data_IF_967616203449
#
_entry.id   IF_967616203449
#
_cell.length_a   1.000
_cell.length_b   1.000
_cell.length_c   1.000
_cell.angle_alpha   90.00
_cell.angle_beta   90.00
_cell.angle_gamma   90.00
#
_symmetry.space_group_name_H-M   'P 1'
#
loop_
_entity.id
_entity.type
_entity.pdbx_description
1 polymer ?
#
# COMPACT_ATOMS: atom_id res chain seq x y z
N UNK A 1 11.78 -1.42 14.00
CA UNK A 1 12.10 -2.74 12.81
C UNK A 1 10.98 -3.69 12.99
N UNK A 2 10.37 -3.23 12.10
CA UNK A 2 9.26 -4.27 11.46
C UNK A 2 9.22 -3.83 9.88
N UNK A 3 9.81 -3.17 9.19
CA UNK A 3 9.51 -2.92 7.43
C UNK A 3 10.37 -3.99 6.79
N UNK A 4 10.56 -5.12 7.33
CA UNK A 4 11.11 -6.12 6.47
C UNK A 4 10.52 -7.16 5.72
N UNK A 5 9.46 -7.33 6.75
CA UNK A 5 8.27 -9.19 6.47
C UNK A 5 6.96 -8.44 5.50
N UNK A 6 7.44 -7.03 5.02
CA UNK A 6 6.93 -6.68 3.79
C UNK A 6 7.37 -8.00 2.55
N UNK A 7 6.21 -9.17 2.70
CA UNK A 7 6.99 -10.31 1.65
C UNK A 7 6.75 -9.04 0.21
N UNK A 8 8.23 -9.53 -0.40
CA UNK A 8 8.74 -8.50 -1.52
C UNK A 8 7.86 -9.19 -2.50
N UNK A 9 6.79 -8.41 -3.31
CA UNK A 9 6.05 -8.73 -4.47
C UNK A 9 6.87 -8.88 -5.40
N UNK A 10 7.85 -10.12 -5.72
CA UNK A 10 8.98 -10.33 -7.05
C UNK A 10 8.23 -10.64 -7.98
N UNK A 11 8.79 -9.88 -8.72
CA UNK A 11 8.31 -8.92 -10.27
C UNK A 11 8.10 -10.37 -11.29
N UNK A 12 6.95 -10.74 -11.69
CA UNK A 12 6.65 -11.67 -12.14
C UNK A 12 5.00 -11.83 -12.04
N UNK A 13 4.26 -12.13 -13.39
CA UNK A 13 2.54 -13.01 -13.02
C UNK A 13 2.95 -13.91 -12.31
N UNK A 14 2.47 -14.02 -10.79
CA UNK A 14 2.69 -15.17 -10.15
C UNK A 14 2.17 -16.32 -10.88
N UNK A 15 2.57 -17.58 -10.31
CA UNK A 15 2.13 -18.86 -11.07
C UNK A 15 0.80 -18.94 -10.61
N UNK A 16 -0.37 -19.95 -10.94
CA UNK A 16 -1.51 -20.21 -10.10
C UNK A 16 -1.44 -20.68 -8.94
N UNK A 17 -0.24 -21.82 -8.87
CA UNK A 17 0.43 -21.98 -8.29
C UNK A 17 1.42 -21.77 -6.75
N UNK A 18 1.74 -20.50 -7.30
CA UNK A 18 2.36 -18.96 -5.92
C UNK A 18 1.03 -18.76 -5.61
N UNK A 19 0.28 -18.03 -6.53
CA UNK A 19 -1.08 -17.64 -5.76
C UNK A 19 -1.76 -18.02 -5.37
N UNK A 20 -2.11 -19.90 -5.11
CA UNK A 20 -2.74 -20.50 -4.34
C UNK A 20 -2.37 -20.74 -3.15
N UNK A 21 -0.69 -21.28 -2.81
CA UNK A 21 0.07 -20.53 -1.96
C UNK A 21 -0.06 -19.96 -1.19
N UNK A 22 -0.39 -18.89 -1.67
CA UNK A 22 0.13 -17.19 -1.07
C UNK A 22 -1.65 -17.31 -0.12
N UNK A 23 -2.45 -17.26 -0.77
CA UNK A 23 -3.73 -17.82 -0.06
C UNK A 23 -4.13 -18.68 1.20
N UNK A 24 -3.31 -19.68 0.79
CA UNK A 24 -2.86 -20.49 2.17
C UNK A 24 -2.16 -19.80 3.30
N UNK A 25 -1.16 -19.62 2.98
CA UNK A 25 -0.53 -18.87 3.99
C UNK A 25 -0.81 -17.60 4.23
N UNK A 26 -1.83 -16.82 3.70
CA UNK A 26 -2.28 -16.09 4.37
C UNK A 26 -3.58 -16.09 5.07
N UNK A 27 -4.38 -17.29 5.14
CA UNK A 27 -5.16 -18.05 5.37
C UNK A 27 -5.02 -18.30 7.18
N UNK A 28 -3.92 -19.14 6.92
CA UNK A 28 -2.97 -19.69 8.51
C UNK A 28 -2.70 -18.74 9.04
N UNK A 29 -1.93 -17.85 8.56
CA UNK A 29 -1.08 -16.63 9.25
C UNK A 29 -2.23 -15.20 9.73
N UNK A 30 -2.80 -15.08 9.35
CA UNK A 30 -3.38 -13.52 9.81
C UNK A 30 -4.75 -13.96 9.63
N UNK A 31 -5.53 -15.50 9.13
CA UNK A 31 -6.82 -15.37 9.98
C UNK A 31 -6.85 -16.53 10.84
N UNK A 32 -6.02 -17.02 10.75
CA UNK A 32 -6.24 -18.24 12.25
C UNK A 32 -7.48 -19.39 12.03
N UNK A 33 -6.88 -19.84 10.79
CA UNK A 33 -8.13 -20.48 9.82
C UNK A 33 -7.78 -21.82 9.11
N UNK A 34 -8.33 -22.92 9.85
CA UNK A 34 -7.96 -24.29 9.34
C UNK A 34 -7.48 -24.55 8.23
N UNK A 35 -6.47 -25.34 7.15
CA UNK A 35 -6.63 -25.49 5.56
C UNK A 35 -8.02 -25.70 4.81
N UNK A 36 -8.71 -26.42 5.34
CA UNK A 36 -9.99 -26.80 4.59
C UNK A 36 -11.10 -25.87 4.06
N UNK A 37 -10.96 -24.76 5.79
CA UNK A 37 -11.73 -23.71 5.09
C UNK A 37 -11.16 -22.24 4.48
N UNK A 38 -9.86 -22.77 4.63
CA UNK A 38 -8.88 -22.04 3.87
C UNK A 38 -9.53 -22.44 2.09
N UNK A 39 -9.29 -23.14 2.00
CA UNK A 39 -9.77 -24.27 0.39
C UNK A 39 -11.40 -23.72 0.10
N UNK A 40 -12.36 -23.91 0.84
CA UNK A 40 -13.54 -23.62 0.74
C UNK A 40 -14.09 -22.20 0.52
N UNK A 41 -12.83 -21.55 0.91
CA UNK A 41 -13.21 -19.68 0.79
C UNK A 41 -12.54 -19.45 -0.72
N UNK A 42 -14.55 -18.67 -0.65
CA UNK A 42 -14.40 -17.87 -2.52
C UNK A 42 -12.89 -17.08 -2.36
N UNK A 43 -12.71 -16.47 -3.52
CA UNK A 43 -11.78 -15.80 -4.24
C UNK A 43 -12.22 -14.24 -3.59
N UNK A 44 -13.26 -13.98 -3.55
CA UNK A 44 -14.07 -12.65 -3.25
C UNK A 44 -13.69 -12.42 -1.67
N UNK A 45 -14.20 -13.49 -0.53
CA UNK A 45 -14.19 -13.58 0.69
C UNK A 45 -12.38 -13.60 0.88
N UNK A 46 -11.60 -14.06 0.28
CA UNK A 46 -10.12 -13.96 0.35
C UNK A 46 -9.92 -12.54 0.35
N UNK A 47 -10.30 -11.67 -0.92
CA UNK A 47 -9.88 -10.48 -0.98
C UNK A 47 -10.26 -9.53 -0.68
N UNK A 48 -11.83 -10.00 0.72
CA UNK A 48 -12.03 -8.84 1.35
C UNK A 48 -11.49 -8.91 2.77
N UNK A 49 -11.03 -10.42 3.41
CA UNK A 49 -10.44 -10.98 4.58
C UNK A 49 -9.07 -10.26 4.76
N UNK A 50 -8.30 -10.21 3.43
CA UNK A 50 -6.94 -9.61 3.22
C UNK A 50 -7.01 -8.14 3.17
N UNK A 51 -8.18 -7.32 2.55
CA UNK A 51 -8.33 -6.01 3.07
C UNK A 51 -8.32 -5.22 4.39
N UNK A 52 -9.15 -6.17 5.43
CA UNK A 52 -9.83 -6.07 6.59
C UNK A 52 -8.53 -5.94 7.41
N UNK A 53 -7.65 -7.02 6.89
CA UNK A 53 -6.31 -7.18 7.72
C UNK A 53 -5.63 -6.26 7.59
N UNK A 54 -5.35 -6.04 6.37
CA UNK A 54 -4.28 -4.61 6.17
C UNK A 54 -4.80 -3.52 6.77
N UNK A 55 -6.54 -3.24 6.80
CA UNK A 55 -6.53 -2.01 7.47
C UNK A 55 -6.16 -2.30 8.92
N UNK A 56 -6.63 -3.49 9.70
CA UNK A 56 -6.47 -3.38 11.26
C UNK A 56 -4.62 -3.20 11.31
N UNK A 57 -4.18 -3.94 10.30
CA UNK A 57 -2.09 -3.51 10.55
C UNK A 57 -1.82 -2.32 10.62
N UNK A 58 -2.34 -1.33 9.77
CA UNK A 58 -2.26 0.34 9.56
C UNK A 58 -2.70 0.58 10.58
N UNK A 59 -4.03 0.69 11.03
CA UNK A 59 -4.60 0.95 12.62
C UNK A 59 -2.91 0.70 14.09
N UNK A 60 -2.70 -0.54 14.16
CA UNK A 60 -1.20 -0.60 14.64
C UNK A 60 -0.22 -0.09 14.50
N UNK A 61 0.23 -0.09 13.18
CA UNK A 61 1.18 1.25 12.37
C UNK A 61 0.77 2.48 13.24
N UNK A 62 -0.07 2.89 12.55
CA UNK A 62 -0.79 4.54 13.58
C UNK A 62 -0.06 4.69 14.87
N UNK A 63 -0.77 3.45 15.92
CA UNK A 63 -0.06 3.44 17.17
C UNK A 63 1.38 3.70 17.39
N UNK A 64 2.31 2.60 16.56
CA UNK A 64 3.85 2.75 16.71
C UNK A 64 4.11 3.59 16.15
N UNK A 65 3.75 4.59 15.28
CA UNK A 65 4.28 5.97 14.33
C UNK A 65 4.05 6.60 15.60
N UNK A 66 2.67 6.98 16.09
CA UNK A 66 2.35 7.97 17.22
C UNK A 66 3.46 8.00 18.47
N UNK A 67 3.53 7.06 18.92
CA UNK A 67 4.48 6.61 19.87
C UNK A 67 6.15 7.08 19.71
N UNK A 68 6.80 6.46 18.38
CA UNK A 68 7.64 7.51 17.83
C UNK A 68 7.77 8.64 17.37
N UNK A 69 6.99 9.01 16.77
CA UNK A 69 6.71 10.60 16.67
C UNK A 69 6.85 11.57 18.39
N UNK A 70 5.96 10.75 19.47
CA UNK A 70 6.05 11.50 20.39
C UNK A 70 7.86 11.45 21.36
N UNK A 71 8.32 10.54 20.71
CA UNK A 71 9.33 9.87 21.40
C UNK A 71 10.49 11.22 20.89
N UNK A 72 10.00 11.12 19.15
CA UNK A 72 10.83 12.17 18.69
C UNK A 72 10.61 13.87 18.83
N UNK A 73 9.51 14.09 19.03
CA UNK A 73 9.07 15.17 19.54
C UNK A 73 10.15 15.92 20.85
N UNK A 74 9.78 14.96 21.82
CA UNK A 74 10.48 15.04 23.16
C UNK A 74 12.34 15.52 22.91
N UNK A 75 12.68 15.07 21.74
CA UNK A 75 14.89 15.11 21.81
C UNK A 75 15.16 15.97 20.50
N UNK A 76 13.93 15.90 19.26
CA UNK A 76 14.69 16.24 17.83
C UNK A 76 14.48 17.49 17.19
N UNK A 77 15.09 18.43 17.55
CA UNK A 77 15.02 20.03 16.69
C UNK A 77 16.60 19.49 15.74
N UNK A 78 16.27 20.65 14.77
CA UNK A 78 17.06 21.30 13.58
C UNK A 78 18.26 21.33 13.92
N UNK A 79 19.35 22.14 13.50
CA UNK A 79 20.18 22.87 13.69
C UNK A 79 19.52 24.07 14.03
N UNK A 80 18.86 24.72 13.60
CA UNK A 80 17.76 25.84 13.79
C UNK A 80 17.48 25.82 15.44
N UNK A 81 17.29 24.85 15.86
CA UNK A 81 16.13 24.78 16.97
C UNK A 81 14.54 24.15 16.57
N UNK A 82 14.20 24.11 15.32
CA UNK A 82 13.03 24.02 15.27
C UNK A 82 12.74 22.35 14.89
N UNK A 83 11.72 22.01 15.07
CA UNK A 83 11.04 20.23 15.10
C UNK A 83 10.89 19.99 12.92
N UNK A 84 11.42 19.10 12.98
CA UNK A 84 11.79 18.40 11.73
C UNK A 84 10.16 18.58 10.83
N UNK A 85 9.42 17.29 11.82
CA UNK A 85 7.85 17.55 11.25
C UNK A 85 6.86 18.49 12.15
N UNK A 86 6.05 19.14 11.59
CA UNK A 86 5.33 20.23 12.29
C UNK A 86 3.98 19.84 12.71
N UNK A 87 3.38 18.41 12.33
CA UNK A 87 2.45 17.75 12.52
C UNK A 87 2.34 16.68 12.32
N UNK A 88 2.01 15.27 13.40
CA UNK A 88 2.35 14.44 12.94
C UNK A 88 1.96 13.12 11.26
N UNK A 89 1.30 13.78 10.85
CA UNK A 89 0.46 14.16 9.33
C UNK A 89 1.62 14.05 8.37
N UNK A 90 2.73 15.08 8.69
CA UNK A 90 3.75 15.17 8.13
C UNK A 90 5.12 13.89 8.47
N UNK A 91 4.42 13.29 9.65
CA UNK A 91 5.55 11.67 9.81
C UNK A 91 4.88 10.75 9.26
N UNK A 92 3.61 10.65 9.34
CA UNK A 92 2.87 9.63 9.13
C UNK A 92 1.26 10.16 8.62
N UNK A 93 1.09 9.75 7.30
CA UNK A 93 -0.21 10.36 6.48
C UNK A 93 -1.12 8.78 6.24
N UNK A 94 -1.41 8.99 7.62
CA UNK A 94 -2.51 7.38 7.86
C UNK A 94 -3.68 7.39 6.47
N UNK A 95 -4.54 8.61 5.99
CA UNK A 95 -4.90 8.78 5.24
C UNK A 95 -5.03 8.68 3.84
N UNK A 96 -3.78 8.64 3.32
CA UNK A 96 -2.61 8.11 2.40
C UNK A 96 -2.79 6.89 1.86
N UNK A 97 -2.45 5.73 3.49
CA UNK A 97 -2.10 5.39 3.54
C UNK A 97 -3.40 4.18 3.48
N UNK A 98 -4.20 4.61 4.21
CA UNK A 98 -5.21 3.54 3.96
C UNK A 98 -6.12 3.81 2.79
N UNK A 99 -5.91 4.67 1.66
CA UNK A 99 -6.52 4.94 0.34
C UNK A 99 -5.94 3.82 -0.22
N UNK A 100 -4.22 3.90 -0.79
CA UNK A 100 -4.14 2.84 -1.24
C UNK A 100 -4.10 1.56 -0.56
N UNK A 101 -4.54 1.02 0.46
CA UNK A 101 -5.68 0.08 0.87
C UNK A 101 -6.71 -0.51 0.19
N UNK A 102 -7.64 0.38 0.41
CA UNK A 102 -8.89 0.64 -0.61
C UNK A 102 -9.63 0.58 -1.52
N UNK A 103 -8.21 1.63 -2.61
CA UNK A 103 -8.07 1.59 -3.88
C UNK A 103 -6.85 1.48 -4.23
N UNK A 104 -6.58 0.16 -4.41
CA UNK A 104 -5.22 -0.44 -5.29
C UNK A 104 -5.05 0.52 -6.42
N UNK A 105 -4.05 1.37 -6.48
CA UNK A 105 -4.06 2.01 -8.73
C UNK A 105 -3.31 0.56 -9.10
N UNK A 106 -3.93 0.37 -10.48
CA UNK A 106 -3.32 -0.66 -11.21
C UNK A 106 -1.92 -0.33 -11.40
N UNK A 107 -0.89 -1.43 -12.07
CA UNK A 107 0.39 -0.96 -11.68
C UNK A 107 0.23 -1.22 -13.41
N UNK A 108 0.01 -0.23 -13.59
CA UNK A 108 0.57 0.64 -15.14
C UNK A 108 2.56 0.36 -15.49
N UNK A 109 2.70 -0.95 -16.06
CA UNK A 109 4.24 -0.72 -16.54
C UNK A 109 4.06 0.58 -17.15
N UNK A 110 5.38 1.00 -17.12
CA UNK A 110 6.12 2.44 -17.74
C UNK A 110 4.64 3.71 -18.05
N UNK A 111 4.16 3.97 -16.59
CA UNK A 111 3.34 4.69 -16.07
C UNK A 111 3.45 5.92 -16.74
N UNK A 112 4.77 6.48 -16.61
CA UNK A 112 4.97 7.96 -16.95
C UNK A 112 5.02 7.87 -18.50
N UNK A 113 6.11 6.88 -19.33
CA UNK A 113 5.87 6.94 -20.88
C UNK A 113 4.89 7.29 -21.11
N UNK A 114 3.45 6.39 -20.83
CA UNK A 114 2.33 6.29 -21.02
C UNK A 114 1.35 8.00 -20.71
N UNK A 115 1.67 8.14 -19.43
CA UNK A 115 1.28 9.68 -19.48
C UNK A 115 2.03 10.61 -20.37
N UNK A 116 3.37 10.58 -21.00
CA UNK A 116 3.88 11.52 -21.77
C UNK A 116 2.91 11.47 -23.51
N UNK A 117 2.84 10.04 -23.67
CA UNK A 117 2.16 9.74 -25.12
C UNK A 117 0.48 10.29 -25.12
N UNK A 118 0.00 10.50 -23.56
CA UNK A 118 -1.63 10.61 -23.35
C UNK A 118 -1.40 12.55 -23.84
N UNK A 119 -0.18 13.12 -22.45
CA UNK A 119 0.23 14.92 -23.24
C UNK A 119 -0.01 15.08 -24.52
N UNK A 120 0.80 14.60 -25.20
CA UNK A 120 1.06 14.53 -26.74
C UNK A 120 0.42 14.52 -27.70
N UNK A 121 -0.61 13.41 -27.80
CA UNK A 121 -2.07 13.22 -28.25
C UNK A 121 -2.74 13.92 -28.27
N UNK A 122 -2.80 14.78 -26.87
CA UNK A 122 -3.73 15.89 -26.53
C UNK A 122 -3.54 17.49 -26.77
N UNK A 123 -2.56 17.46 -27.56
CA UNK A 123 -1.66 18.63 -27.88
C UNK A 123 -1.96 18.29 -29.08
N UNK A 124 -1.57 17.17 -29.99
CA UNK A 124 -2.10 17.29 -31.55
C UNK A 124 -3.29 17.12 -31.78
N UNK A 125 -4.19 16.54 -30.73
CA UNK A 125 -5.66 17.09 -31.10
C UNK A 125 -6.25 18.28 -31.15
N UNK A 126 -5.34 18.99 -30.35
CA UNK A 126 -6.15 20.74 -30.01
C UNK A 126 -5.56 21.22 -31.41
N UNK A 127 -4.49 21.05 -31.76
CA UNK A 127 -3.51 21.74 -32.66
C UNK A 127 -4.33 21.08 -34.13
N UNK A 128 -5.05 20.09 -34.49
CA UNK A 128 -5.88 19.85 -35.78
C UNK A 128 -7.11 20.16 -35.61
N UNK A 129 -7.74 20.27 -34.72
CA UNK A 129 -9.36 21.44 -34.29
C UNK A 129 -8.70 22.41 -34.76
N UNK A 130 -7.90 23.22 -35.06
CA UNK A 130 -7.67 24.77 -35.12
C UNK A 130 -7.15 24.89 -36.81
N UNK A 131 -7.45 23.91 -37.48
CA UNK A 131 -6.85 23.90 -38.88
C UNK A 131 -8.27 23.55 -39.99
#
# INVERSE_FOLDING_TARGET
>A
MLLSLGYTFEKGAASSKDTYQRILLDGLRYFDMELRDIENMTLSEYQLRIKAYRLKDLDRMKDLHLAAWLNHQAGATNKKGKPFYKEFKDFFNFEEEQRKILHPEPQIKNKKKLQKIAMNLKKYREEVKHV
#
